data_IF_435253012801
#
_entry.id   IF_435253012801
#
_cell.length_a   1.000
_cell.length_b   1.000
_cell.length_c   1.000
_cell.angle_alpha   90.00
_cell.angle_beta   90.00
_cell.angle_gamma   90.00
#
_symmetry.space_group_name_H-M   'P 1'
#
loop_
_entity.id
_entity.type
_entity.pdbx_description
1 polymer ?
#
# COMPACT_ATOMS: atom_id res chain seq x y z
N UNK A 1 -7.53 4.28 12.08
CA UNK A 1 -5.67 4.56 12.73
C UNK A 1 -4.86 6.01 13.32
N UNK A 2 -4.56 6.01 14.77
CA UNK A 2 -3.96 7.28 15.32
C UNK A 2 -3.28 8.08 14.82
N UNK A 3 -3.77 9.13 13.75
CA UNK A 3 -2.71 9.98 12.93
C UNK A 3 -1.29 10.69 14.36
N UNK A 4 -1.92 10.54 15.53
CA UNK A 4 -0.53 10.77 16.10
C UNK A 4 0.55 9.88 16.45
N UNK A 5 0.29 8.65 16.00
CA UNK A 5 1.55 7.86 16.44
C UNK A 5 2.61 8.20 15.11
N UNK A 6 1.77 8.91 13.78
CA UNK A 6 2.88 9.39 13.14
C UNK A 6 3.31 10.91 12.86
N UNK A 7 3.13 11.26 13.59
CA UNK A 7 3.58 12.73 13.70
C UNK A 7 4.59 12.88 14.85
N UNK A 8 4.49 12.08 16.05
CA UNK A 8 5.35 11.94 17.14
C UNK A 8 6.28 11.44 17.29
N UNK A 9 6.07 10.12 16.96
CA UNK A 9 6.94 8.70 16.71
C UNK A 9 8.04 8.53 15.83
N UNK A 10 9.41 8.26 16.08
CA UNK A 10 10.35 7.72 15.21
C UNK A 10 9.55 6.87 14.42
N UNK A 11 9.86 7.26 12.77
CA UNK A 11 9.03 6.39 11.53
C UNK A 11 8.99 5.40 11.78
N UNK A 12 10.39 4.36 11.92
CA UNK A 12 10.81 2.88 12.00
C UNK A 12 9.89 2.36 12.91
N UNK A 13 9.79 2.87 13.99
CA UNK A 13 8.98 2.59 15.43
C UNK A 13 7.37 2.27 15.28
N UNK A 14 7.15 3.25 14.24
CA UNK A 14 5.70 3.53 14.19
C UNK A 14 5.50 2.21 13.25
N UNK A 15 6.01 2.36 12.06
CA UNK A 15 6.04 0.87 11.23
C UNK A 15 6.32 -0.20 11.80
N UNK A 16 7.47 -0.46 12.75
CA UNK A 16 7.45 -1.86 13.70
C UNK A 16 6.50 -2.41 14.12
N UNK A 17 5.41 -1.38 14.61
CA UNK A 17 4.48 -1.27 15.20
C UNK A 17 2.99 -1.81 14.57
N UNK A 18 3.21 -1.31 13.34
CA UNK A 18 2.09 -1.90 12.31
C UNK A 18 2.76 -3.28 11.94
N UNK A 19 3.77 -3.52 11.37
CA UNK A 19 4.27 -4.75 11.26
C UNK A 19 3.47 -5.52 11.66
N UNK A 20 4.22 -5.35 13.40
CA UNK A 20 3.67 -6.32 14.54
C UNK A 20 2.13 -6.68 14.58
N UNK A 21 1.58 -5.64 14.52
CA UNK A 21 -0.20 -5.94 14.62
C UNK A 21 -0.67 -6.53 13.32
N UNK A 22 -0.23 -6.59 11.99
CA UNK A 22 -0.57 -7.14 11.02
C UNK A 22 0.23 -8.32 10.69
N UNK A 23 1.71 -8.58 11.34
CA UNK A 23 1.90 -10.20 12.00
C UNK A 23 0.70 -11.27 12.73
N UNK A 24 0.40 -10.17 13.77
CA UNK A 24 -0.52 -10.92 14.81
C UNK A 24 -2.02 -10.95 14.10
N UNK A 25 -2.20 -10.44 13.08
CA UNK A 25 -3.74 -10.24 12.79
C UNK A 25 -3.78 -11.04 11.56
N UNK A 26 -3.15 -11.30 10.86
CA UNK A 26 -2.67 -11.86 9.69
C UNK A 26 -2.06 -12.70 8.98
N UNK A 27 -0.56 -12.14 9.36
CA UNK A 27 0.57 -12.71 9.13
C UNK A 27 1.24 -14.70 9.43
N UNK A 28 -0.02 -15.02 10.64
CA UNK A 28 -0.20 -16.26 10.53
C UNK A 28 -1.05 -17.23 9.56
N UNK A 29 -1.78 -16.69 8.59
CA UNK A 29 -2.10 -17.32 7.16
C UNK A 29 -0.70 -17.38 6.27
N UNK A 30 -0.13 -16.74 6.09
CA UNK A 30 1.19 -16.27 5.50
C UNK A 30 2.11 -17.87 5.91
N UNK A 31 2.72 -17.91 7.02
CA UNK A 31 3.15 -18.76 7.62
C UNK A 31 2.95 -19.76 7.30
N UNK A 32 1.29 -20.53 7.12
CA UNK A 32 0.45 -21.60 7.17
C UNK A 32 0.68 -21.93 5.91
N UNK A 33 0.97 -20.78 4.84
CA UNK A 33 1.15 -21.17 3.30
C UNK A 33 -0.28 -20.83 2.85
N UNK A 34 -0.94 -19.67 3.22
CA UNK A 34 -2.16 -19.19 3.01
C UNK A 34 -1.91 -18.28 2.15
N UNK A 35 -2.97 -18.27 0.66
CA UNK A 35 -2.52 -16.67 0.41
C UNK A 35 -3.57 -15.56 1.08
N UNK A 36 -2.92 -14.45 1.22
CA UNK A 36 -3.32 -13.22 2.04
C UNK A 36 -3.75 -12.19 0.93
N UNK A 37 -4.98 -11.73 0.82
CA UNK A 37 -5.60 -10.91 0.52
C UNK A 37 -5.99 -9.28 1.21
N UNK A 38 -4.97 -8.45 0.78
CA UNK A 38 -5.88 -7.25 1.50
C UNK A 38 -6.88 -6.23 0.88
N UNK A 39 -7.85 -6.40 1.12
CA UNK A 39 -8.86 -6.02 0.43
C UNK A 39 -9.03 -4.60 0.31
N UNK A 40 -8.66 -3.55 0.70
CA UNK A 40 -8.48 -2.44 0.61
C UNK A 40 -7.26 -1.60 1.49
N UNK A 41 -6.69 -0.42 0.92
CA UNK A 41 -5.79 0.14 1.58
C UNK A 41 -5.87 1.89 0.73
N UNK A 42 -5.54 3.09 1.61
CA UNK A 42 -5.20 4.18 0.61
C UNK A 42 -5.33 5.23 1.85
N UNK A 43 -4.89 6.40 1.33
CA UNK A 43 -4.55 7.62 1.62
C UNK A 43 -5.78 8.62 1.57
N UNK A 44 -6.07 10.04 1.98
CA UNK A 44 -6.39 10.96 1.44
C UNK A 44 -5.33 11.47 0.19
N UNK A 45 -5.52 12.60 -0.94
CA UNK A 45 -4.71 12.19 -1.81
C UNK A 45 -4.30 13.90 -2.41
N UNK A 46 -5.51 14.68 -1.68
CA UNK A 46 -6.26 16.03 -1.85
C UNK A 46 -4.78 17.00 -1.38
N UNK A 47 -3.45 16.20 -1.07
CA UNK A 47 -2.59 17.26 -0.99
C UNK A 47 -1.17 16.75 -0.08
N UNK A 48 -0.54 17.49 0.16
CA UNK A 48 0.92 16.48 0.78
C UNK A 48 0.84 16.83 2.26
N UNK A 49 -0.06 15.35 2.76
CA UNK A 49 0.30 14.86 3.91
C UNK A 49 1.67 13.86 4.62
N UNK A 50 2.35 14.55 5.19
CA UNK A 50 3.47 13.95 5.44
C UNK A 50 3.27 12.29 6.63
N UNK A 51 2.60 12.57 6.88
CA UNK A 51 1.87 11.73 8.35
C UNK A 51 1.72 10.16 7.07
N UNK A 52 0.94 10.43 6.66
CA UNK A 52 -0.04 9.65 5.64
C UNK A 52 1.21 8.78 4.41
N UNK A 53 1.90 9.63 4.00
CA UNK A 53 3.06 9.22 3.28
C UNK A 53 4.06 8.46 3.80
N UNK A 54 4.31 8.53 5.13
CA UNK A 54 5.01 7.74 5.95
C UNK A 54 4.24 6.51 6.56
N UNK A 55 2.78 6.70 6.84
CA UNK A 55 2.30 5.00 6.59
C UNK A 55 1.97 4.43 5.28
N UNK A 56 1.83 5.08 4.52
CA UNK A 56 1.58 4.71 2.83
C UNK A 56 3.34 3.80 2.64
N UNK A 57 4.59 4.45 2.80
CA UNK A 57 5.61 3.58 2.62
C UNK A 57 5.92 2.94 3.45
N UNK A 58 5.80 2.31 5.06
CA UNK A 58 5.98 1.33 5.70
C UNK A 58 4.80 0.30 4.77
N UNK A 59 3.65 0.39 4.84
CA UNK A 59 2.50 -0.19 3.93
C UNK A 59 2.79 -0.93 2.67
N UNK A 60 3.42 -0.43 1.68
CA UNK A 60 4.35 -0.46 0.32
C UNK A 60 5.46 -1.43 0.89
N UNK A 61 6.19 -1.37 1.83
CA UNK A 61 7.44 -1.82 2.35
C UNK A 61 6.65 -3.39 2.64
N UNK A 62 5.82 -3.79 3.34
CA UNK A 62 5.49 -4.53 4.09
C UNK A 62 4.77 -5.67 2.87
N UNK A 63 3.91 -4.86 1.75
CA UNK A 63 3.34 -5.54 0.78
C UNK A 63 4.35 -6.09 -0.41
N UNK A 64 5.61 -5.09 -0.51
CA UNK A 64 6.55 -6.04 -1.28
C UNK A 64 6.97 -7.04 -0.95
N UNK A 65 7.55 -6.90 1.03
CA UNK A 65 8.22 -8.13 1.69
C UNK A 65 7.62 -9.57 1.46
N UNK A 66 6.11 -9.14 2.06
CA UNK A 66 5.56 -10.61 2.57
C UNK A 66 4.46 -10.90 0.90
N UNK A 67 4.59 -10.26 -0.39
CA UNK A 67 4.08 -10.42 -1.66
C UNK A 67 2.21 -10.88 -1.26
N UNK A 68 1.84 -10.59 -0.64
CA UNK A 68 0.52 -10.64 -0.38
C UNK A 68 -0.36 -9.70 -1.62
N UNK A 69 -1.79 -10.17 -2.39
CA UNK A 69 -2.34 -9.25 -2.92
C UNK A 69 -2.96 -8.22 -2.08
N UNK A 70 -3.43 -7.28 -3.15
CA UNK A 70 -3.70 -6.19 -2.55
C UNK A 70 -5.12 -5.44 -3.77
N UNK A 71 -6.01 -4.78 -2.95
CA UNK A 71 -6.19 -3.68 -3.55
C UNK A 71 -6.55 -2.47 -3.08
N UNK A 72 -6.93 -1.17 -3.70
CA UNK A 72 -6.23 0.25 -3.53
C UNK A 72 -8.00 0.65 -3.55
N UNK A 73 -8.06 1.51 -2.40
CA UNK A 73 -9.35 2.48 -2.58
C UNK A 73 -9.07 3.71 -2.70
N UNK A 74 -8.96 4.02 -3.79
CA UNK A 74 -10.38 3.82 -5.40
C UNK A 74 -9.73 4.31 -6.54
N UNK A 75 -9.67 3.62 -7.46
CA UNK A 75 -9.54 4.34 -8.58
C UNK A 75 -10.06 5.34 -9.07
N UNK A 76 -11.30 5.78 -8.57
CA UNK A 76 -12.49 7.00 -8.90
C UNK A 76 -12.69 7.89 -8.29
N UNK A 77 -12.19 9.20 -9.38
CA UNK A 77 -12.08 10.35 -8.42
C UNK A 77 -13.59 11.70 -7.83
N UNK A 78 -14.45 10.48 -7.84
CA UNK A 78 -16.09 10.70 -7.34
C UNK A 78 -16.95 9.46 -7.36
N UNK A 79 -17.98 9.73 -6.50
CA UNK A 79 -19.00 8.81 -6.64
C UNK A 79 -20.16 9.48 -7.38
N UNK A 80 -20.78 8.87 -7.91
CA UNK A 80 -21.90 9.10 -8.68
C UNK A 80 -23.26 10.01 -7.74
N UNK A 81 -23.06 8.95 -6.95
CA UNK A 81 -23.96 9.92 -5.78
C UNK A 81 -23.95 9.59 -4.37
N UNK A 82 -23.18 10.29 -3.40
CA UNK A 82 -22.89 10.21 -1.96
C UNK A 82 -23.45 11.41 -1.38
N UNK A 83 -24.56 10.64 -0.29
CA UNK A 83 -25.14 11.41 0.30
C UNK A 83 -26.38 12.68 0.21
N UNK A 84 -26.72 11.94 -1.07
CA UNK A 84 -27.44 12.88 -2.01
C UNK A 84 -27.29 14.23 -2.73
N UNK A 85 -25.72 13.69 -2.81
CA UNK A 85 -24.71 14.96 -3.50
C UNK A 85 -24.51 13.81 -4.92
N UNK A 86 -24.58 14.61 -5.82
CA UNK A 86 -24.01 13.73 -7.07
C UNK A 86 -22.89 13.93 -7.76
N UNK A 87 -21.45 13.67 -8.07
CA UNK A 87 -20.63 13.51 -8.36
C UNK A 87 -19.90 14.63 -7.04
N UNK A 88 -20.12 13.74 -6.25
CA UNK A 88 -19.18 13.72 -4.90
C UNK A 88 -17.80 13.40 -5.11
N UNK A 89 -17.25 14.13 -4.34
CA UNK A 89 -15.84 13.85 -4.69
C UNK A 89 -14.99 12.94 -3.66
N UNK A 90 -14.02 11.68 -4.27
CA UNK A 90 -13.71 10.84 -3.42
C UNK A 90 -12.18 10.86 -2.96
N UNK A 91 -12.03 11.63 -2.13
CA UNK A 91 -10.49 11.77 -1.69
C UNK A 91 -9.50 10.70 -1.50
N UNK A 92 -9.90 9.50 -1.74
CA UNK A 92 -9.18 8.75 -1.92
C UNK A 92 -8.87 7.95 -3.39
N UNK A 93 -9.61 8.87 -4.08
CA UNK A 93 -9.59 8.51 -5.84
C UNK A 93 -8.07 8.99 -5.94
N UNK A 94 -7.12 7.56 -6.79
CA UNK A 94 -6.30 7.96 -7.71
C UNK A 94 -6.55 8.77 -8.84
N UNK A 95 -7.65 8.48 -9.49
CA UNK A 95 -7.72 10.12 -10.34
C UNK A 95 -9.13 11.22 -9.80
N UNK A 96 -8.76 12.50 -10.31
CA UNK A 96 -8.81 13.76 -10.22
C UNK A 96 -10.75 13.38 -10.33
N UNK A 97 -12.01 14.16 -9.92
CA UNK A 97 -12.95 14.06 -9.86
C UNK A 97 -14.28 14.32 -10.97
N UNK A 98 -13.12 14.74 -11.60
CA UNK A 98 -13.37 15.81 -12.76
C UNK A 98 -12.75 15.58 -14.31
N UNK A 99 -11.68 15.27 -14.08
CA UNK A 99 -10.95 15.59 -15.45
C UNK A 99 -10.51 13.91 -15.85
N UNK A 100 -10.47 12.95 -14.76
CA UNK A 100 -10.02 11.57 -15.12
C UNK A 100 -8.19 11.37 -15.22
N UNK A 101 -7.49 12.61 -14.84
CA UNK A 101 -6.08 12.87 -14.84
C UNK A 101 -5.92 12.04 -13.73
N UNK A 102 -4.40 11.75 -13.11
CA UNK A 102 -4.22 11.16 -12.28
C UNK A 102 -3.96 12.21 -11.21
N UNK A 103 -4.27 12.12 -9.48
CA UNK A 103 -4.04 13.52 -8.85
C UNK A 103 -2.79 13.07 -8.66
N UNK A 104 -1.55 12.08 -8.29
CA UNK A 104 -0.19 12.43 -8.04
C UNK A 104 0.52 11.08 -8.78
N UNK A 105 0.92 11.73 -9.90
CA UNK A 105 1.54 10.58 -10.72
C UNK A 105 2.65 9.52 -10.31
N UNK A 106 3.59 10.33 -9.09
CA UNK A 106 4.50 9.39 -8.20
C UNK A 106 4.19 8.07 -7.24
N UNK A 107 2.81 9.07 -6.73
CA UNK A 107 1.90 7.51 -6.09
C UNK A 107 1.80 6.71 -7.01
N UNK A 108 1.45 6.85 -8.23
CA UNK A 108 0.95 5.35 -8.92
C UNK A 108 2.72 4.89 -9.11
N UNK A 109 3.71 5.51 -9.55
CA UNK A 109 5.12 4.83 -9.52
C UNK A 109 5.42 4.07 -8.51
N UNK A 110 5.04 4.58 -7.14
CA UNK A 110 4.76 3.61 -6.13
C UNK A 110 4.18 2.49 -5.92
N UNK A 111 2.66 2.67 -6.32
CA UNK A 111 2.09 1.22 -6.62
C UNK A 111 2.32 0.13 -7.72
N UNK A 112 3.23 1.22 -8.68
CA UNK A 112 3.68 -0.36 -9.98
C UNK A 112 5.07 -1.12 -8.96
N UNK A 113 5.68 -0.17 -8.65
CA UNK A 113 6.90 -1.10 -7.70
C UNK A 113 6.28 -1.92 -6.57
N UNK A 114 5.09 -1.92 -6.40
CA UNK A 114 4.84 -3.19 -5.59
C UNK A 114 3.71 -4.10 -6.14
N UNK A 115 3.72 -3.75 -7.83
CA UNK A 115 2.90 -4.70 -8.37
C UNK A 115 3.35 -5.87 -8.57
N UNK A 116 3.41 -7.41 -8.34
CA UNK A 116 3.94 -8.64 -8.75
C UNK A 116 3.62 -8.68 -10.51
N UNK A 117 4.24 -9.20 -10.75
CA UNK A 117 4.39 -9.77 -12.75
C UNK A 117 2.85 -10.56 -12.70
N UNK A 118 2.05 -10.67 -13.68
CA UNK A 118 1.06 -11.26 -14.00
C UNK A 118 1.64 -12.41 -14.09
N UNK A 119 1.22 -13.70 -12.69
CA UNK A 119 1.61 -15.10 -13.19
C UNK A 119 0.43 -15.84 -13.98
N UNK A 120 0.32 -15.70 -15.23
CA UNK A 120 -0.85 -15.64 -16.05
C UNK A 120 -0.18 -17.45 -16.65
N UNK A 121 -0.72 -18.07 -17.18
CA UNK A 121 -0.32 -19.52 -17.19
C UNK A 121 0.75 -19.67 -18.42
N UNK A 122 1.57 -18.79 -17.88
CA UNK A 122 3.19 -18.95 -18.96
C UNK A 122 3.70 -20.34 -19.10
N UNK A 123 3.81 -21.53 -20.25
CA UNK A 123 4.54 -22.41 -20.23
C UNK A 123 5.57 -22.33 -19.92
N UNK A 124 6.08 -22.87 -17.94
CA UNK A 124 7.83 -23.44 -17.90
C UNK A 124 8.72 -22.72 -18.58
N UNK A 125 8.95 -21.00 -18.13
CA UNK A 125 9.88 -20.47 -18.12
C UNK A 125 10.60 -19.96 -16.42
N UNK A 126 11.62 -20.94 -16.37
CA UNK A 126 12.64 -20.93 -14.89
C UNK A 126 12.76 -19.29 -15.26
N UNK A 127 12.35 -19.10 -13.99
CA UNK A 127 12.65 -17.75 -13.82
C UNK A 127 13.25 -17.91 -12.40
N UNK A 128 15.31 -18.01 -12.49
CA UNK A 128 15.92 -17.78 -11.68
C UNK A 128 15.21 -17.14 -10.37
N UNK A 129 15.12 -17.35 -9.28
CA UNK A 129 15.15 -16.62 -7.69
C UNK A 129 15.66 -15.58 -7.83
N UNK A 130 15.34 -14.43 -7.93
CA UNK A 130 15.83 -12.77 -7.66
C UNK A 130 16.25 -13.31 -6.36
N UNK A 131 17.41 -12.89 -5.90
CA UNK A 131 17.84 -12.77 -4.33
C UNK A 131 17.17 -11.27 -3.92
N UNK A 132 16.55 -11.88 -2.80
CA UNK A 132 16.33 -10.59 -2.01
C UNK A 132 16.48 -9.94 -1.79
N UNK A 133 15.59 -8.61 -2.13
CA UNK A 133 16.42 -7.40 -2.52
C UNK A 133 16.82 -6.85 -1.12
N UNK A 134 18.23 -6.21 -1.40
CA UNK A 134 18.20 -5.40 -0.39
C UNK A 134 18.16 -4.27 0.64
N UNK A 135 17.37 -4.12 0.28
CA UNK A 135 16.62 -3.03 1.22
C UNK A 135 16.31 -3.79 2.52
N UNK A 136 16.44 -5.00 3.14
CA UNK A 136 16.14 -5.41 4.65
C UNK A 136 17.47 -5.17 4.82
N UNK A 137 18.46 -4.99 4.57
CA UNK A 137 19.87 -4.94 4.95
C UNK A 137 19.69 -3.29 6.12
N UNK A 138 18.72 -1.98 5.48
CA UNK A 138 18.23 -0.76 5.86
C UNK A 138 18.08 -0.95 7.21
N UNK A 139 17.12 -2.49 7.54
CA UNK A 139 16.16 -2.01 8.72
C UNK A 139 17.28 -2.67 10.00
N UNK A 140 18.25 -3.99 9.88
CA UNK A 140 19.45 -3.99 10.87
C UNK A 140 20.07 -2.81 11.59
N UNK A 141 20.68 -1.80 10.38
CA UNK A 141 22.04 -0.99 11.09
C UNK A 141 20.86 0.18 11.38
N UNK A 142 19.74 -0.05 11.90
CA UNK A 142 19.35 1.27 12.68
C UNK A 142 18.69 0.52 14.34
N UNK A 143 19.60 -0.11 14.63
CA UNK A 143 19.62 -0.40 16.36
C UNK A 143 20.59 0.81 16.99
#
# INVERSE_FOLDING_TARGET
MDSQIWEYSNANQACGNVVDIFMRSAGFLLEQGWPLFFSEFGMDLRGTNEQLNRYMNCFFALAAELGFDWNIWTLGGSYYIKQGVTEFEETYGLLHWNTSEPRISSFLERLSAIQSPFQGKTSWLYFPMVPLNPLFHYLEDCT
#
